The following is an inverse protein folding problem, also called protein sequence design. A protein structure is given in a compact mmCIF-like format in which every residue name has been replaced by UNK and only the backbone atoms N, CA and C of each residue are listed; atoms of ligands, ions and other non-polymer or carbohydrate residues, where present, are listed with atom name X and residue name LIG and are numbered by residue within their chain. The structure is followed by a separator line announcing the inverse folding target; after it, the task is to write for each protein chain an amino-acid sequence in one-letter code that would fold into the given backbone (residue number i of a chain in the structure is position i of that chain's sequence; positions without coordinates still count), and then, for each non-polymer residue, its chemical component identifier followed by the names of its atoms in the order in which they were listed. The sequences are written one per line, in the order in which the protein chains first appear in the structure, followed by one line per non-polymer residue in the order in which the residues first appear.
data_IF_665310983831
#
_entry.id   IF_665310983831
#
_cell.length_a   1.000
_cell.length_b   1.000
_cell.length_c   1.000
_cell.angle_alpha   90.00
_cell.angle_beta   90.00
_cell.angle_gamma   90.00
#
_symmetry.space_group_name_H-M   'P 1'
#
loop_
_entity.id
_entity.type
_entity.pdbx_description
1 polymer ?
#
# COMPACT_ATOMS: atom_id res chain seq x y z
N UNK A 1 4.22 -31.61 -5.89
CA UNK A 1 4.01 -31.44 -4.84
C UNK A 1 4.48 -30.24 -4.23
N UNK A 2 5.52 -30.03 -3.94
CA UNK A 2 6.31 -28.67 -4.20
C UNK A 2 5.79 -27.33 -4.66
N UNK A 3 5.53 -27.55 -6.02
CA UNK A 3 5.27 -26.07 -6.92
C UNK A 3 3.30 -25.81 -6.79
N UNK A 4 2.73 -26.65 -6.24
CA UNK A 4 1.52 -26.07 -6.19
C UNK A 4 1.07 -25.75 -4.57
N UNK A 5 1.62 -26.20 -3.86
CA UNK A 5 2.46 -25.57 -2.02
C UNK A 5 2.53 -23.81 -2.23
N UNK A 6 3.56 -23.99 -3.39
CA UNK A 6 4.42 -22.52 -3.74
C UNK A 6 3.37 -21.57 -4.58
N UNK A 7 2.53 -21.98 -5.51
CA UNK A 7 1.47 -21.27 -5.80
C UNK A 7 0.33 -21.02 -4.55
N UNK A 8 -0.09 -21.92 -3.89
CA UNK A 8 -1.04 -21.52 -2.71
C UNK A 8 -0.72 -20.45 -2.05
N UNK A 9 1.03 -20.28 -1.56
CA UNK A 9 1.52 -19.28 -0.63
C UNK A 9 1.21 -17.89 -1.40
N UNK A 10 1.84 -18.04 -2.88
CA UNK A 10 1.82 -16.32 -3.51
C UNK A 10 0.25 -16.24 -3.75
N UNK A 11 -0.43 -17.24 -4.04
CA UNK A 11 -1.75 -16.86 -3.95
C UNK A 11 -2.65 -15.87 -2.74
N UNK A 12 -2.50 -16.23 -1.89
CA UNK A 12 -2.64 -16.21 -0.05
C UNK A 12 -1.92 -14.62 0.23
N UNK A 13 -0.63 -14.38 -0.47
CA UNK A 13 0.12 -12.92 -0.49
C UNK A 13 -0.73 -12.45 -1.23
N UNK A 14 -0.89 -12.05 -2.14
CA UNK A 14 -1.88 -11.63 -2.68
C UNK A 14 -3.09 -11.07 -2.12
N UNK A 15 -3.89 -11.75 -1.58
CA UNK A 15 -4.79 -11.22 -0.60
C UNK A 15 -4.85 -10.75 0.10
N UNK A 16 -3.29 -10.80 1.07
CA UNK A 16 -3.04 -9.86 2.09
C UNK A 16 -2.43 -8.43 1.66
N UNK A 17 -2.15 -8.76 0.35
CA UNK A 17 -1.72 -7.24 -0.37
C UNK A 17 -3.24 -6.57 -0.44
N UNK A 18 -3.85 -7.15 -1.27
CA UNK A 18 -4.64 -6.33 -1.34
C UNK A 18 -5.71 -5.89 -0.35
N UNK A 19 -5.96 -7.10 0.64
CA UNK A 19 -6.29 -6.45 2.10
C UNK A 19 -5.70 -5.09 2.67
N UNK A 20 -4.40 -5.04 2.66
CA UNK A 20 -3.39 -3.93 2.94
C UNK A 20 -3.88 -2.97 2.24
N UNK A 21 -3.72 -2.77 1.09
CA UNK A 21 -3.81 -1.80 0.13
C UNK A 21 -5.05 -1.25 0.56
N UNK A 22 -6.30 -2.22 0.56
CA UNK A 22 -7.38 -0.84 1.02
C UNK A 22 -7.38 -0.31 2.53
N UNK A 23 -7.06 -1.19 3.13
CA UNK A 23 -6.47 -0.68 4.69
C UNK A 23 -5.96 0.53 4.78
N UNK A 24 -4.69 0.88 3.94
CA UNK A 24 -3.84 1.83 4.04
C UNK A 24 -4.42 2.95 2.89
N UNK A 25 -5.23 2.72 1.73
CA UNK A 25 -5.95 3.96 1.34
C UNK A 25 -6.96 4.60 1.97
N UNK A 26 -7.75 4.61 2.58
CA UNK A 26 -8.52 5.32 3.22
C UNK A 26 -8.25 6.21 4.33
N UNK A 27 -7.23 5.50 5.11
CA UNK A 27 -6.25 6.75 6.02
C UNK A 27 -5.30 7.86 5.24
N UNK A 28 -4.59 7.69 4.31
CA UNK A 28 -3.79 7.86 3.15
C UNK A 28 -4.39 9.28 3.09
N UNK A 29 -6.24 9.21 2.44
CA UNK A 29 -6.84 10.20 1.61
C UNK A 29 -6.92 10.85 2.60
N UNK A 30 -7.45 10.28 3.75
CA UNK A 30 -7.82 11.50 5.06
C UNK A 30 -6.86 12.21 5.48
N UNK A 31 -5.46 11.18 5.70
CA UNK A 31 -4.53 12.32 5.99
C UNK A 31 -4.20 13.75 5.30
N UNK A 32 -4.05 13.28 3.84
CA UNK A 32 -3.37 14.05 2.87
C UNK A 32 -4.73 15.61 2.75
N UNK A 33 -6.07 15.08 3.31
CA UNK A 33 -6.94 16.03 3.19
C UNK A 33 -6.81 16.78 4.38
N UNK A 34 -6.23 16.19 5.62
CA UNK A 34 -6.30 16.93 6.71
C UNK A 34 -4.99 17.58 7.03
N UNK A 35 -3.58 17.35 6.33
CA UNK A 35 -2.54 17.95 6.03
C UNK A 35 -3.10 19.24 5.05
N UNK A 36 -3.59 19.00 4.21
CA UNK A 36 -4.18 20.32 3.37
C UNK A 36 -5.05 21.49 4.09
N UNK A 37 -6.01 21.32 4.61
CA UNK A 37 -6.47 22.14 5.56
C UNK A 37 -5.76 22.62 6.49
N UNK A 38 -4.56 22.08 7.33
CA UNK A 38 -3.62 22.60 8.51
C UNK A 38 -2.61 23.70 7.82
N UNK A 39 -2.50 23.40 6.50
CA UNK A 39 -1.79 24.27 5.60
C UNK A 39 -2.38 25.63 5.66
N UNK A 40 -3.81 25.11 5.00
CA UNK A 40 -4.47 26.61 4.46
C UNK A 40 -4.92 27.40 5.64
N UNK A 41 -4.59 26.61 7.09
CA UNK A 41 -5.00 27.74 8.42
C UNK A 41 -3.69 28.32 9.03
N UNK A 42 -2.73 27.88 8.36
CA UNK A 42 -1.60 28.66 8.48
C UNK A 42 -0.67 28.47 9.49
N UNK A 43 -0.99 26.57 9.72
CA UNK A 43 -0.40 26.14 11.41
C UNK A 43 1.09 25.23 10.79
N UNK A 44 1.95 25.22 11.68
CA UNK A 44 3.07 24.44 11.22
C UNK A 44 2.52 22.72 11.17
N UNK A 45 2.94 22.06 9.74
CA UNK A 45 2.50 20.75 9.77
C UNK A 45 3.31 19.97 9.29
N UNK A 46 5.11 20.00 9.59
CA UNK A 46 5.87 19.29 8.98
C UNK A 46 5.78 17.53 9.83
N UNK A 47 5.10 17.67 10.78
CA UNK A 47 5.58 16.03 11.24
C UNK A 47 4.07 15.43 10.86
N UNK A 48 3.00 16.49 10.42
CA UNK A 48 1.23 15.77 9.63
C UNK A 48 2.16 15.19 7.98
N UNK A 49 3.18 16.23 7.26
CA UNK A 49 2.99 16.33 5.97
C UNK A 49 4.43 15.01 5.99
N UNK A 50 5.10 14.43 6.85
CA UNK A 50 6.43 13.80 7.15
C UNK A 50 5.00 12.38 7.17
N UNK A 51 4.37 12.14 8.07
CA UNK A 51 3.38 10.85 8.64
C UNK A 51 2.95 10.35 6.65
N UNK A 52 2.41 11.51 5.69
CA UNK A 52 1.65 11.49 4.59
C UNK A 52 2.82 11.01 3.43
N UNK A 53 3.98 11.33 3.56
CA UNK A 53 4.82 10.74 2.95
C UNK A 53 5.07 9.54 3.21
N UNK A 54 5.25 9.00 4.06
CA UNK A 54 5.85 7.32 4.33
C UNK A 54 4.56 6.86 3.73
N UNK A 55 3.23 7.54 4.14
CA UNK A 55 2.05 6.53 3.91
C UNK A 55 2.45 6.46 2.31
N UNK A 56 2.50 7.69 1.67
CA UNK A 56 2.53 7.61 -0.19
C UNK A 56 3.74 6.43 -0.29
N UNK A 57 4.94 6.53 0.02
CA UNK A 57 6.19 5.46 -0.02
C UNK A 57 5.61 3.77 0.37
N UNK A 58 4.72 4.09 1.35
CA UNK A 58 4.60 2.92 1.89
C UNK A 58 3.19 2.32 0.66
N UNK A 59 2.52 3.19 -0.29
CA UNK A 59 1.39 2.46 -0.60
C UNK A 59 2.39 1.99 -2.13
N UNK A 60 3.71 3.23 -2.84
CA UNK A 60 4.55 2.61 -3.69
C UNK A 60 4.78 1.28 -3.65
N UNK A 61 5.11 1.32 -2.29
CA UNK A 61 5.68 -0.45 -1.97
C UNK A 61 4.80 -1.48 -2.17
N UNK A 62 3.73 -1.30 -2.21
CA UNK A 62 2.69 -2.27 -2.11
C UNK A 62 2.28 -2.81 -3.43
N UNK A 63 2.11 -1.34 -4.19
CA UNK A 63 1.73 -1.75 -5.64
C UNK A 63 3.06 -2.42 -6.45
N UNK A 64 4.15 -2.05 -5.92
CA UNK A 64 5.39 -2.08 -6.66
C UNK A 64 5.47 -4.02 -6.02
N UNK A 65 5.31 -4.46 -4.89
CA UNK A 65 4.79 -5.47 -4.70
C UNK A 65 4.27 -6.74 -4.88
N UNK A 66 2.98 -5.79 -5.07
CA UNK A 66 2.05 -6.68 -5.94
C UNK A 66 1.88 -6.88 -7.02
N UNK A 67 2.62 -5.75 -8.25
CA UNK A 67 3.09 -6.53 -9.72
C UNK A 67 3.90 -7.48 -9.98
N UNK A 68 5.14 -7.77 -8.64
CA UNK A 68 6.46 -8.23 -8.69
C UNK A 68 5.11 -9.99 -8.33
N UNK A 69 4.45 -9.82 -7.38
CA UNK A 69 3.60 -11.07 -7.17
C UNK A 69 2.76 -11.84 -8.27
N UNK A 70 1.71 -10.66 -8.78
CA UNK A 70 1.34 -10.92 -9.90
C UNK A 70 1.51 -11.77 -11.13
N UNK A 71 3.07 -10.99 -10.90
CA UNK A 71 3.56 -11.37 -12.82
C UNK A 71 4.35 -13.20 -12.30
N UNK A 72 4.60 -13.42 -11.09
CA UNK A 72 4.82 -14.65 -10.68
C UNK A 72 3.81 -15.38 -10.83
N UNK A 73 2.84 -15.45 -10.36
CA UNK A 73 1.46 -16.11 -10.22
C UNK A 73 0.66 -16.36 -11.73
N UNK A 74 1.09 -15.06 -12.83
CA UNK A 74 0.59 -15.47 -13.81
C UNK A 74 1.51 -16.21 -15.02
N UNK A 75 2.95 -16.04 -14.62
CA UNK A 75 3.79 -17.16 -15.41
C UNK A 75 3.68 -18.66 -14.91
N UNK A 76 2.86 -18.62 -13.72
CA UNK A 76 2.88 -20.15 -13.52
C UNK A 76 1.14 -21.11 -13.61
N UNK A 77 0.45 -19.95 -14.20
CA UNK A 77 -1.05 -20.21 -14.60
C UNK A 77 -1.15 -20.94 -15.84
#
# INVERSE_FOLDING_TARGET
MEEKDKFARLSELLDILDQNFFRIGDPAVEQRARVNRLQSDGNDTVLARRHLANLEDLYELFLLTRRIVSNDTERRA
#
